data_IF_093233458288
#
_entry.id   IF_093233458288
#
_cell.length_a   1.000
_cell.length_b   1.000
_cell.length_c   1.000
_cell.angle_alpha   90.00
_cell.angle_beta   90.00
_cell.angle_gamma   90.00
#
_symmetry.space_group_name_H-M   'P 1'
#
loop_
_entity.id
_entity.type
_entity.pdbx_description
1 polymer ?
#
# COMPACT_ATOMS: atom_id res chain seq x y z
N UNK A 1 -2.52 -7.33 10.05
CA UNK A 1 -1.70 -6.96 9.01
C UNK A 1 -1.24 -8.45 8.62
N UNK A 2 -1.01 -8.65 7.35
CA UNK A 2 -1.14 -10.48 7.07
C UNK A 2 -0.55 -10.32 5.52
N UNK A 3 0.70 -11.09 5.48
CA UNK A 3 1.08 -11.20 3.72
C UNK A 3 0.26 -12.73 3.38
N UNK A 4 0.05 -12.72 2.47
CA UNK A 4 -0.34 -13.86 1.78
C UNK A 4 0.51 -14.13 -0.16
N UNK A 5 0.73 -14.78 0.00
CA UNK A 5 1.76 -15.22 -1.01
C UNK A 5 2.78 -13.94 -0.98
N UNK A 6 2.43 -13.06 -2.23
CA UNK A 6 3.33 -11.63 -2.17
C UNK A 6 2.30 -10.29 -2.43
N UNK A 7 1.17 -11.13 -1.68
CA UNK A 7 0.16 -9.55 -1.11
C UNK A 7 0.00 -9.39 0.34
N UNK A 8 0.26 -7.81 0.58
CA UNK A 8 0.33 -7.38 1.84
C UNK A 8 -1.19 -7.24 2.02
N UNK A 9 -1.74 -7.43 2.92
CA UNK A 9 -3.17 -7.29 3.79
C UNK A 9 -3.21 -6.59 5.20
N UNK A 10 -3.55 -5.69 4.74
CA UNK A 10 -3.65 -4.17 6.20
C UNK A 10 -4.96 -4.18 6.27
N UNK A 11 -5.68 -5.00 7.41
CA UNK A 11 -7.38 -5.42 7.88
C UNK A 11 -7.74 -4.19 9.09
N UNK A 12 -6.53 -3.74 9.30
CA UNK A 12 -6.82 -2.49 10.84
C UNK A 12 -7.31 -1.38 10.07
N UNK A 13 -8.75 -0.73 10.53
CA UNK A 13 -9.17 0.62 9.79
C UNK A 13 -8.69 1.47 10.38
N UNK A 14 -7.31 1.58 11.52
CA UNK A 14 -6.74 2.93 11.61
C UNK A 14 -5.48 2.86 11.44
N UNK A 15 -5.47 1.89 10.32
CA UNK A 15 -4.10 1.67 9.77
C UNK A 15 -3.48 2.57 8.72
N UNK A 16 -2.23 3.41 8.70
CA UNK A 16 -1.40 4.24 8.25
C UNK A 16 -0.13 3.40 7.38
N UNK A 17 0.09 3.15 6.25
CA UNK A 17 0.61 3.32 5.52
C UNK A 17 2.32 4.08 5.03
N UNK A 18 3.18 4.01 5.20
CA UNK A 18 4.80 4.66 5.18
C UNK A 18 5.67 4.11 4.62
N UNK A 19 6.64 4.67 4.14
CA UNK A 19 7.84 4.35 3.33
C UNK A 19 8.96 4.72 4.37
N UNK A 20 10.02 3.44 4.86
CA UNK A 20 11.11 3.52 5.32
C UNK A 20 12.29 3.43 4.40
N UNK A 21 12.87 3.80 3.84
CA UNK A 21 14.34 3.00 2.96
C UNK A 21 13.21 2.30 1.77
N UNK A 22 13.45 1.35 2.07
CA UNK A 22 13.07 0.09 0.95
C UNK A 22 11.90 -0.78 1.97
N UNK A 23 11.15 -0.23 2.99
CA UNK A 23 9.87 -0.92 3.63
C UNK A 23 8.82 -0.28 3.45
N UNK A 24 7.69 -1.05 3.41
CA UNK A 24 6.28 -0.63 3.30
C UNK A 24 6.05 -0.61 5.19
N UNK A 25 5.94 0.61 6.05
CA UNK A 25 5.70 0.50 7.28
C UNK A 25 4.33 0.34 7.28
N UNK A 26 3.74 -0.60 8.71
CA UNK A 26 2.29 -0.39 8.68
C UNK A 26 2.09 0.27 10.17
N UNK A 27 1.44 1.58 10.26
CA UNK A 27 0.95 2.10 11.58
C UNK A 27 -0.39 1.59 11.63
N UNK A 28 -0.54 1.97 13.29
CA UNK A 28 -1.91 1.64 13.75
C UNK A 28 -2.29 2.69 14.93
N UNK A 29 -2.69 3.48 14.50
CA UNK A 29 -3.08 4.91 15.80
C UNK A 29 -1.33 5.76 16.20
N UNK A 30 -0.79 5.47 14.96
CA UNK A 30 0.75 6.21 15.27
C UNK A 30 1.93 5.49 15.78
N UNK A 31 1.37 4.33 15.97
CA UNK A 31 2.59 2.86 16.50
C UNK A 31 2.55 2.14 15.76
N UNK A 32 4.04 2.15 15.00
CA UNK A 32 4.79 1.33 14.21
C UNK A 32 4.26 -0.78 14.49
N UNK A 33 3.47 -1.27 13.81
CA UNK A 33 3.18 -2.61 14.34
C UNK A 33 3.99 -3.42 13.12
N UNK A 34 4.22 -3.06 12.30
CA UNK A 34 5.12 -4.20 10.94
C UNK A 34 5.54 -3.20 10.05
N UNK A 35 6.55 -4.01 9.21
CA UNK A 35 7.06 -4.02 8.08
C UNK A 35 7.62 -4.54 7.20
N UNK A 36 7.40 -4.83 5.96
CA UNK A 36 7.69 -5.81 4.81
C UNK A 36 8.46 -5.46 3.75
N UNK A 37 9.82 -5.62 3.82
CA UNK A 37 10.38 -5.39 2.74
C UNK A 37 9.22 -5.14 1.27
N UNK A 38 9.46 -3.94 0.48
CA UNK A 38 8.77 -3.64 -1.01
C UNK A 38 9.53 -4.53 -2.14
N UNK A 39 10.58 -5.01 -2.22
CA UNK A 39 10.80 -5.54 -3.08
C UNK A 39 10.57 -7.33 -3.19
N UNK A 40 9.77 -7.92 -1.89
CA UNK A 40 9.44 -9.41 -1.67
C UNK A 40 7.36 -9.06 -2.21
N UNK A 41 6.70 -7.78 -2.60
CA UNK A 41 5.43 -7.48 -2.59
C UNK A 41 5.10 -7.39 -4.00
N UNK A 42 3.73 -7.47 -5.14
CA UNK A 42 3.43 -7.89 -5.62
C UNK A 42 2.10 -6.70 -5.51
N UNK A 43 1.61 -6.69 -4.44
CA UNK A 43 0.50 -5.72 -4.57
C UNK A 43 0.25 -5.66 -3.07
N UNK A 44 -0.66 -4.40 -2.23
CA UNK A 44 -0.89 -4.46 -1.05
C UNK A 44 -2.38 -3.72 -0.91
N UNK A 45 -3.15 -5.03 -0.02
CA UNK A 45 -4.30 -4.17 0.09
C UNK A 45 -5.19 -3.46 1.73
N UNK A 46 -5.46 -2.37 1.62
CA UNK A 46 -5.33 -1.41 2.41
C UNK A 46 -6.63 -1.24 2.98
N UNK A 47 -7.21 -1.97 4.25
CA UNK A 47 -9.08 -1.32 4.29
C UNK A 47 -9.14 -0.85 5.45
N UNK A 48 -9.51 0.22 5.04
CA UNK A 48 -9.33 1.66 6.11
C UNK A 48 -9.49 2.71 5.36
N UNK A 49 -9.50 4.03 5.72
CA UNK A 49 -9.81 5.14 5.40
C UNK A 49 -8.46 5.84 5.34
N UNK A 50 -7.47 5.41 6.07
CA UNK A 50 -6.54 6.99 6.80
C UNK A 50 -5.38 6.58 4.98
N UNK A 51 -5.22 5.38 4.49
CA UNK A 51 -4.61 5.74 3.34
C UNK A 51 -3.32 6.07 3.65
N UNK A 52 -2.28 6.22 2.95
CA UNK A 52 -0.97 5.90 3.01
C UNK A 52 0.04 7.16 2.18
N UNK A 53 1.27 7.24 2.87
CA UNK A 53 1.73 8.13 2.49
C UNK A 53 2.19 8.58 1.04
N UNK A 54 2.35 9.54 0.41
CA UNK A 54 3.01 10.00 -1.10
C UNK A 54 4.42 9.21 -1.88
N UNK A 55 5.04 9.57 -0.62
CA UNK A 55 6.36 8.64 -0.82
C UNK A 55 6.17 7.31 -1.18
N UNK A 56 4.95 6.49 -0.31
CA UNK A 56 5.02 5.10 -0.20
C UNK A 56 3.93 4.51 -2.10
N UNK A 57 3.23 5.75 -2.00
CA UNK A 57 2.42 5.77 -3.34
C UNK A 57 3.33 5.86 -4.86
N UNK A 58 4.34 6.25 -4.48
CA UNK A 58 5.66 6.27 -5.70
C UNK A 58 6.42 5.27 -5.67
N UNK A 59 6.93 5.15 -4.86
CA UNK A 59 7.35 3.86 -4.23
C UNK A 59 6.81 2.62 -5.12
N UNK A 60 5.60 1.83 -4.42
CA UNK A 60 5.19 1.40 -5.41
C UNK A 60 4.78 1.46 -6.96
N UNK A 61 4.20 2.23 -7.30
CA UNK A 61 4.13 3.22 -8.82
C UNK A 61 5.48 2.38 -9.44
N UNK A 62 6.92 2.72 -9.25
CA UNK A 62 8.12 3.03 -9.63
C UNK A 62 8.09 0.88 -10.08
N UNK A 63 7.71 0.59 -8.94
CA UNK A 63 7.98 -0.90 -8.62
C UNK A 63 6.75 -1.68 -9.16
N UNK A 64 5.79 -0.96 -9.57
CA UNK A 64 4.94 -2.02 -10.22
C UNK A 64 4.08 -2.54 -9.18
N UNK A 65 3.77 -2.05 -8.01
CA UNK A 65 3.02 -3.00 -7.04
C UNK A 65 1.68 -1.99 -7.01
N UNK A 66 0.81 -3.23 -7.00
CA UNK A 66 -0.38 -2.38 -7.26
C UNK A 66 -0.89 -2.36 -5.53
N UNK A 67 -1.38 -1.14 -5.67
CA UNK A 67 -2.01 -0.78 -4.12
C UNK A 67 -3.19 -0.18 -4.30
N UNK A 68 -4.20 -1.19 -3.53
CA UNK A 68 -5.54 -1.01 -3.48
C UNK A 68 -5.92 -0.51 -2.11
N UNK A 69 -6.87 0.11 -2.50
CA UNK A 69 -7.62 0.48 -1.57
C UNK A 69 -9.37 0.05 -1.13
N UNK A 70 -10.11 -0.44 0.10
CA UNK A 70 -11.30 -1.26 0.64
C UNK A 70 -11.46 -0.19 1.68
N UNK A 71 -12.87 -0.25 1.83
CA UNK A 71 -13.67 0.23 3.36
C UNK A 71 -13.11 -1.33 4.21
N UNK A 72 -13.64 -0.78 5.60
CA UNK A 72 -13.36 -2.11 6.06
C UNK A 72 -14.19 -3.36 5.90
N UNK A 73 -15.58 -2.57 5.56
CA UNK A 73 -16.40 -3.70 4.64
C UNK A 73 -16.33 -4.31 3.37
N UNK A 74 -15.04 -3.67 3.03
CA UNK A 74 -14.66 -4.43 1.53
C UNK A 74 -14.59 -4.16 0.43
N UNK A 75 -15.72 -2.65 0.12
CA UNK A 75 -16.04 -1.73 -1.08
C UNK A 75 -14.72 -1.35 -1.05
N UNK A 76 -14.43 -1.98 -2.68
CA UNK A 76 -13.45 -0.86 -3.52
C UNK A 76 -13.54 0.66 -3.54
N UNK A 77 -12.40 1.23 -3.42
CA UNK A 77 -12.00 2.75 -3.15
C UNK A 77 -11.36 3.29 -4.23
N UNK A 78 -9.96 3.35 -4.27
CA UNK A 78 -8.92 3.00 -5.35
C UNK A 78 -8.14 2.17 -5.38
N UNK A 79 -7.31 2.56 -6.33
CA UNK A 79 -6.13 1.35 -6.76
C UNK A 79 -5.28 2.20 -7.54
N UNK A 80 -4.10 1.83 -7.03
CA UNK A 80 -3.10 2.50 -7.94
C UNK A 80 -1.79 2.09 -8.53
N UNK A 81 -1.98 1.97 -9.38
CA UNK A 81 -1.53 0.70 -10.43
C UNK A 81 0.34 1.32 -10.91
N UNK A 82 1.32 0.38 -11.51
CA UNK A 82 2.35 1.01 -11.75
C UNK A 82 2.15 2.23 -13.09
N UNK A 83 3.34 2.66 -13.83
CA UNK A 83 3.79 3.17 -14.47
C UNK A 83 3.38 3.06 -15.79
N UNK A 84 2.15 3.75 -16.47
CA UNK A 84 1.47 3.58 -17.46
C UNK A 84 2.92 3.81 -18.38
N UNK A 85 3.63 2.83 -19.32
CA UNK A 85 4.29 3.24 -20.46
C UNK A 85 3.53 3.39 -21.73
N UNK A 86 4.00 4.80 -22.03
CA UNK A 86 3.64 5.73 -23.01
C UNK A 86 3.16 7.02 -22.36
N UNK A 87 3.41 7.72 -23.24
CA UNK A 87 3.25 9.45 -22.94
C UNK A 87 1.87 9.99 -22.61
N UNK A 88 1.30 9.84 -21.56
CA UNK A 88 0.32 10.75 -20.71
C UNK A 88 0.68 11.59 -20.78
N UNK A 89 1.09 12.81 -21.13
CA UNK A 89 1.12 14.06 -20.49
C UNK A 89 -0.22 14.82 -20.19
N UNK A 90 -0.52 14.76 -18.51
CA UNK A 90 -1.17 15.36 -18.29
C UNK A 90 -1.12 17.15 -18.04
#
# INVERSE_FOLDING_TARGET
>A
MRKLLNTLYVTSENSYLGLDGENVVVYDDKKEIGRVPLHNLEGIVSFGYRGTSSALMGACADKNISLCYLTPQGKFLARITGKIKGNVIL
#
